data_IF_924698098000
#
_entry.id   IF_924698098000
#
_cell.length_a   1.000
_cell.length_b   1.000
_cell.length_c   1.000
_cell.angle_alpha   90.00
_cell.angle_beta   90.00
_cell.angle_gamma   90.00
#
_symmetry.space_group_name_H-M   'P 1'
#
loop_
_entity.id
_entity.type
_entity.pdbx_description
1 polymer ?
#
# COMPACT_ATOMS: atom_id res chain seq x y z
N UNK A 1 4.31 -19.04 5.75
CA UNK A 1 3.78 -20.10 4.83
C UNK A 1 5.14 -20.50 4.41
N UNK A 2 5.62 -21.40 3.89
CA UNK A 2 6.69 -21.97 3.22
C UNK A 2 6.30 -21.84 1.69
N UNK A 3 7.27 -21.21 1.08
CA UNK A 3 7.46 -20.94 -0.48
C UNK A 3 6.98 -21.97 -1.41
N UNK A 4 7.95 -23.38 -0.87
CA UNK A 4 7.54 -24.27 -1.64
C UNK A 4 5.72 -25.25 -1.18
N UNK A 5 5.37 -24.87 -0.25
CA UNK A 5 3.96 -25.34 -0.04
C UNK A 5 3.45 -24.51 -0.78
N UNK A 6 2.91 -23.33 -1.46
CA UNK A 6 2.32 -22.63 -1.98
C UNK A 6 2.33 -23.10 -3.29
N UNK A 7 3.22 -23.34 -3.75
CA UNK A 7 3.89 -24.22 -5.30
C UNK A 7 2.88 -25.07 -5.76
N UNK A 8 2.30 -26.04 -4.85
CA UNK A 8 1.36 -27.04 -4.96
C UNK A 8 -0.07 -26.85 -4.81
N UNK A 9 -1.04 -27.68 -5.44
CA UNK A 9 -2.30 -27.71 -5.64
C UNK A 9 -2.59 -28.87 -4.27
N UNK A 10 -3.69 -28.63 -3.84
CA UNK A 10 -4.48 -29.49 -2.20
C UNK A 10 -4.36 -31.16 -3.24
N UNK A 11 -3.84 -31.24 -4.38
CA UNK A 11 -3.91 -32.74 -4.82
C UNK A 11 -2.36 -33.09 -4.62
N UNK A 12 -1.18 -32.07 -4.42
CA UNK A 12 0.47 -32.11 -4.13
C UNK A 12 0.93 -31.54 -5.34
N UNK A 13 0.33 -31.85 -6.50
CA UNK A 13 1.11 -31.43 -8.05
C UNK A 13 1.50 -29.67 -7.49
N UNK A 14 2.68 -29.24 -8.45
CA UNK A 14 3.07 -28.27 -8.88
C UNK A 14 1.92 -27.22 -9.98
N UNK A 15 1.65 -26.35 -9.21
CA UNK A 15 0.33 -25.26 -9.84
C UNK A 15 0.80 -23.85 -10.01
N UNK A 16 1.63 -23.28 -10.88
CA UNK A 16 2.06 -22.13 -10.96
C UNK A 16 1.18 -21.09 -10.97
N UNK A 17 -0.27 -21.64 -11.70
CA UNK A 17 -1.03 -20.58 -11.91
C UNK A 17 -1.75 -20.21 -10.40
N UNK A 18 -2.12 -21.30 -9.41
CA UNK A 18 -2.70 -20.98 -8.06
C UNK A 18 -1.45 -20.24 -7.10
N UNK A 19 -0.04 -20.89 -7.51
CA UNK A 19 1.00 -19.76 -6.66
C UNK A 19 1.02 -18.00 -7.67
N UNK A 20 1.04 -18.20 -8.70
CA UNK A 20 1.02 -16.82 -9.25
C UNK A 20 0.03 -15.76 -8.25
N UNK A 21 -1.32 -16.64 -8.63
CA UNK A 21 -2.31 -15.76 -7.99
C UNK A 21 -2.54 -14.95 -6.70
N UNK A 22 -1.91 -16.43 -5.89
CA UNK A 22 -2.05 -15.83 -3.97
C UNK A 22 -0.54 -15.08 -4.29
N UNK A 23 0.78 -14.60 -4.87
CA UNK A 23 1.47 -13.98 -4.64
C UNK A 23 1.01 -12.54 -5.18
N UNK A 24 0.21 -12.42 -6.37
CA UNK A 24 0.05 -11.37 -7.01
C UNK A 24 -0.89 -10.28 -5.52
N UNK A 25 -2.43 -11.43 -5.56
CA UNK A 25 -2.23 -10.55 -3.71
C UNK A 25 -1.97 -10.44 -2.55
N UNK A 26 -0.70 -10.90 -2.26
CA UNK A 26 0.06 -11.08 -1.29
C UNK A 26 0.77 -9.42 -1.51
N UNK A 27 1.10 -9.74 -2.68
CA UNK A 27 2.54 -8.03 -3.60
C UNK A 27 1.35 -6.87 -3.41
N UNK A 28 -0.06 -7.19 -3.82
CA UNK A 28 -0.76 -6.13 -3.42
C UNK A 28 -1.41 -5.70 -2.49
N UNK A 29 -1.77 -6.33 -1.59
CA UNK A 29 -1.64 -5.94 -0.11
C UNK A 29 -0.73 -5.46 0.45
N UNK A 30 0.63 -6.04 0.24
CA UNK A 30 2.08 -5.28 0.79
C UNK A 30 2.16 -3.58 0.11
N UNK A 31 1.73 -4.13 -1.42
CA UNK A 31 2.37 -2.30 -1.78
C UNK A 31 0.90 -1.28 -1.25
N UNK A 32 -0.38 -1.77 -1.02
CA UNK A 32 -1.13 -0.94 -0.43
C UNK A 32 -0.60 -0.66 0.96
N UNK A 33 -0.23 -1.19 2.11
CA UNK A 33 1.00 -1.10 3.51
C UNK A 33 1.50 0.25 3.19
N UNK A 34 2.78 -0.25 2.20
CA UNK A 34 3.81 0.61 1.55
C UNK A 34 3.04 1.77 1.52
N UNK A 35 2.48 1.81 0.15
CA UNK A 35 1.41 3.32 -0.23
C UNK A 35 0.89 4.27 1.03
N UNK A 36 -0.17 3.50 1.92
CA UNK A 36 -0.31 4.00 3.18
C UNK A 36 0.19 4.68 3.90
N UNK A 37 1.84 3.66 3.99
CA UNK A 37 2.50 4.69 4.67
C UNK A 37 3.32 5.39 4.53
N UNK A 38 3.29 5.90 3.40
CA UNK A 38 4.08 7.16 2.18
C UNK A 38 2.90 7.94 2.38
N UNK A 39 1.82 7.40 2.40
CA UNK A 39 0.74 8.79 2.07
C UNK A 39 0.70 9.34 3.98
N UNK A 40 0.87 8.95 4.87
CA UNK A 40 0.18 8.96 6.35
C UNK A 40 1.92 9.87 6.63
N UNK A 41 2.91 9.91 6.24
CA UNK A 41 4.13 10.23 6.32
C UNK A 41 4.07 11.87 5.85
N UNK A 42 3.88 11.76 4.51
CA UNK A 42 3.74 12.58 4.08
C UNK A 42 2.76 13.68 4.50
N UNK A 43 1.31 13.66 4.76
CA UNK A 43 0.58 14.34 5.62
C UNK A 43 0.71 14.90 6.36
N UNK A 44 1.78 13.90 7.58
CA UNK A 44 1.94 14.60 9.00
C UNK A 44 2.82 15.62 8.79
N UNK A 45 4.19 15.72 7.52
CA UNK A 45 4.87 16.23 7.18
C UNK A 45 4.29 17.87 7.26
N UNK A 46 3.54 17.42 6.16
CA UNK A 46 2.84 18.98 5.89
C UNK A 46 1.79 19.70 7.15
N UNK A 47 1.64 19.28 8.07
CA UNK A 47 0.64 19.78 9.35
C UNK A 47 2.33 20.27 10.34
N UNK A 48 3.36 18.81 10.48
CA UNK A 48 4.10 20.11 10.74
C UNK A 48 4.88 21.33 10.51
N UNK A 49 4.67 21.51 8.90
CA UNK A 49 5.37 22.70 8.11
C UNK A 49 4.27 23.50 8.34
N UNK A 50 3.05 23.37 8.26
CA UNK A 50 1.87 24.37 9.32
C UNK A 50 1.97 24.79 10.19
N UNK A 51 2.50 23.93 11.27
CA UNK A 51 2.17 24.49 12.62
C UNK A 51 3.64 24.91 12.56
N UNK A 52 4.59 24.71 12.52
CA UNK A 52 6.28 25.28 12.37
C UNK A 52 5.98 26.72 11.88
N UNK A 53 4.90 27.17 10.92
CA UNK A 53 4.74 28.67 10.57
C UNK A 53 3.58 28.83 11.08
N UNK A 54 3.31 28.84 11.92
CA UNK A 54 2.00 29.20 12.19
C UNK A 54 0.32 29.15 12.29
N UNK A 55 1.01 28.62 11.19
CA UNK A 55 -0.71 27.58 10.37
C UNK A 55 -1.63 26.80 11.15
N UNK A 56 -2.76 26.95 10.77
CA UNK A 56 -3.41 25.37 11.42
C UNK A 56 -4.32 25.16 9.87
N UNK A 57 -4.09 23.86 9.77
CA UNK A 57 -4.99 23.01 8.42
C UNK A 57 -6.47 22.64 9.06
N UNK A 58 -7.19 23.70 8.49
CA UNK A 58 -8.79 23.60 9.29
C UNK A 58 -9.76 22.41 8.28
N UNK A 59 -9.21 22.48 7.04
CA UNK A 59 -9.93 21.81 6.58
C UNK A 59 -9.68 20.29 5.56
N UNK A 60 -10.18 19.39 5.29
CA UNK A 60 -9.45 18.20 4.81
C UNK A 60 -8.60 18.55 3.27
N UNK A 61 -7.20 17.67 3.33
CA UNK A 61 -6.31 17.89 2.61
C UNK A 61 -6.44 16.46 1.43
N UNK A 62 -6.67 16.70 0.22
CA UNK A 62 -7.13 15.74 -1.10
C UNK A 62 -5.60 15.82 -1.41
N UNK A 63 -5.06 14.64 -1.86
CA UNK A 63 -3.57 14.34 -2.03
C UNK A 63 -3.92 13.43 -3.05
N UNK A 64 -3.39 13.64 -5.01
CA UNK A 64 -3.08 12.73 -5.75
C UNK A 64 -1.79 12.16 -6.12
N UNK A 65 -1.76 11.01 -6.29
CA UNK A 65 -0.65 10.42 -6.65
C UNK A 65 -0.22 10.58 -8.08
N UNK A 66 0.91 10.90 -8.15
CA UNK A 66 1.04 11.55 -9.83
C UNK A 66 1.13 10.32 -10.80
N UNK A 67 2.06 9.09 -9.91
CA UNK A 67 2.02 7.80 -10.52
C UNK A 67 1.00 6.98 -11.05
N UNK A 68 -0.22 6.61 -9.71
CA UNK A 68 -1.26 5.79 -10.00
C UNK A 68 -2.32 6.68 -10.17
N UNK A 69 -2.40 8.19 -10.41
CA UNK A 69 -3.51 8.77 -9.98
C UNK A 69 -4.38 8.51 -9.00
N UNK A 70 -4.20 7.78 -7.98
CA UNK A 70 -4.97 7.60 -6.71
C UNK A 70 -5.39 8.81 -5.68
N UNK A 71 -6.26 9.10 -5.44
CA UNK A 71 -6.59 10.63 -4.73
C UNK A 71 -6.91 9.54 -3.47
N UNK A 72 -6.05 10.60 -2.27
CA UNK A 72 -6.41 10.26 -1.15
C UNK A 72 -7.14 11.65 -0.57
N UNK A 73 -8.21 10.75 -0.29
CA UNK A 73 -9.82 12.07 0.79
C UNK A 73 -8.98 11.77 1.87
#
# INVERSE_FOLDING_TARGET
MNDNEIRRNGSGYYDPTAYEAIKRTENKERSFDKSDEKFYKLLNSIFDICELAGFHVENRIVLKEKETGKIWR
#
